data_IF_485755906471
#
_entry.id   IF_485755906471
#
_cell.length_a   1.000
_cell.length_b   1.000
_cell.length_c   1.000
_cell.angle_alpha   90.00
_cell.angle_beta   90.00
_cell.angle_gamma   90.00
#
_symmetry.space_group_name_H-M   'P 1'
#
loop_
_entity.id
_entity.type
_entity.pdbx_description
1 polymer ?
#
# COMPACT_ATOMS: atom_id res chain seq x y z
N UNK A 1 30.67 4.32 -27.41
CA UNK A 1 28.67 3.31 -27.64
C UNK A 1 27.82 4.52 -26.60
N UNK A 2 28.50 4.73 -25.07
CA UNK A 2 26.74 5.30 -24.28
C UNK A 2 26.55 6.71 -25.00
N UNK A 3 27.74 7.77 -25.32
CA UNK A 3 27.80 8.82 -25.65
C UNK A 3 27.35 9.03 -26.54
N UNK A 4 27.14 7.82 -27.50
CA UNK A 4 26.50 8.21 -28.97
C UNK A 4 24.99 8.08 -29.18
N UNK A 5 24.44 7.45 -28.26
CA UNK A 5 23.01 7.58 -28.03
C UNK A 5 22.75 8.61 -27.00
N UNK A 6 22.92 9.19 -26.43
CA UNK A 6 23.06 10.32 -25.63
C UNK A 6 22.87 11.80 -26.64
N UNK A 7 24.16 11.97 -27.16
CA UNK A 7 24.24 12.80 -27.96
C UNK A 7 24.18 12.61 -29.39
N UNK A 8 23.19 11.47 -29.87
CA UNK A 8 23.06 11.66 -31.28
C UNK A 8 23.21 12.74 -32.38
N UNK A 9 24.07 12.69 -33.47
CA UNK A 9 23.76 14.02 -34.18
C UNK A 9 22.79 14.37 -34.68
N UNK A 10 21.85 13.22 -35.32
CA UNK A 10 20.21 13.05 -35.57
C UNK A 10 19.41 13.99 -34.23
N UNK A 11 19.98 14.27 -32.95
CA UNK A 11 18.69 14.42 -32.24
C UNK A 11 17.85 16.05 -32.84
N UNK A 12 16.97 16.00 -32.82
CA UNK A 12 15.93 17.40 -33.26
C UNK A 12 16.68 18.84 -32.70
N UNK A 13 16.75 19.44 -32.92
CA UNK A 13 16.94 20.71 -32.32
C UNK A 13 15.77 21.05 -31.22
N UNK A 14 15.93 22.08 -30.16
CA UNK A 14 15.36 21.88 -29.07
C UNK A 14 13.98 22.68 -29.51
N UNK A 15 13.04 22.24 -29.41
CA UNK A 15 11.47 22.91 -29.85
C UNK A 15 10.85 23.88 -29.32
N UNK A 16 11.02 24.74 -30.49
CA UNK A 16 10.21 26.66 -30.05
C UNK A 16 9.16 27.19 -29.96
N UNK A 17 8.71 27.14 -29.40
CA UNK A 17 7.13 27.31 -29.24
C UNK A 17 6.68 29.07 -28.94
N UNK A 18 6.20 29.53 -30.40
CA UNK A 18 5.06 30.92 -30.34
C UNK A 18 4.96 30.70 -28.83
N UNK A 19 4.07 31.95 -28.41
CA UNK A 19 3.62 32.37 -27.17
C UNK A 19 2.56 31.52 -26.88
N UNK A 20 1.63 31.59 -27.53
CA UNK A 20 -0.43 31.30 -27.69
C UNK A 20 0.12 29.31 -27.69
N UNK A 21 1.37 28.67 -28.31
CA UNK A 21 1.71 27.43 -27.99
C UNK A 21 2.04 27.27 -26.35
N UNK A 22 3.33 28.10 -26.09
CA UNK A 22 3.92 27.77 -25.07
C UNK A 22 2.92 27.95 -23.89
N UNK A 23 2.18 28.81 -23.66
CA UNK A 23 0.89 29.18 -22.93
C UNK A 23 -0.30 27.91 -22.97
N UNK A 24 -0.72 27.53 -23.99
CA UNK A 24 -1.19 26.05 -23.40
C UNK A 24 -0.59 24.67 -23.09
N UNK A 25 0.85 24.63 -23.60
CA UNK A 25 1.88 23.51 -23.02
C UNK A 25 1.98 23.38 -21.32
N UNK A 26 2.04 24.88 -20.80
CA UNK A 26 2.48 25.20 -19.64
C UNK A 26 0.98 25.18 -18.45
N UNK A 27 -0.36 25.49 -19.39
CA UNK A 27 -1.67 25.01 -18.50
C UNK A 27 -1.50 23.64 -18.47
N UNK A 28 -1.63 22.94 -19.60
CA UNK A 28 -1.71 21.37 -19.86
C UNK A 28 -0.59 20.65 -18.43
N UNK A 29 0.74 20.95 -18.60
CA UNK A 29 1.92 20.51 -17.80
C UNK A 29 1.31 21.07 -16.33
N UNK A 30 0.55 22.34 -16.38
CA UNK A 30 0.23 22.61 -14.73
C UNK A 30 -0.82 21.53 -14.13
N UNK A 31 -1.85 21.60 -14.89
CA UNK A 31 -2.84 20.89 -14.75
C UNK A 31 -2.35 19.06 -14.03
N UNK A 32 -1.72 18.71 -15.17
CA UNK A 32 -0.94 17.75 -14.92
C UNK A 32 -0.31 17.18 -13.58
N UNK A 33 0.57 18.25 -13.21
CA UNK A 33 1.20 18.42 -11.87
C UNK A 33 0.47 18.59 -10.72
N UNK A 34 -0.92 18.78 -10.82
CA UNK A 34 -1.87 18.95 -9.69
C UNK A 34 -2.45 18.02 -9.69
N UNK A 35 -2.75 17.09 -10.59
CA UNK A 35 -3.63 15.65 -11.03
C UNK A 35 -2.96 14.65 -10.08
N UNK A 36 -1.48 14.89 -10.21
CA UNK A 36 -0.31 14.19 -9.71
C UNK A 36 -0.32 14.08 -8.80
N UNK A 37 -0.28 15.34 -7.89
CA UNK A 37 -0.41 15.62 -6.69
C UNK A 37 -1.29 14.92 -6.14
N UNK A 38 -2.81 15.42 -5.93
CA UNK A 38 -3.97 14.84 -5.52
C UNK A 38 -3.71 13.41 -5.74
N UNK A 39 -3.52 12.53 -6.67
CA UNK A 39 -3.12 11.39 -6.94
C UNK A 39 -2.37 10.51 -5.46
N UNK A 40 -1.35 11.67 -5.18
CA UNK A 40 -0.13 11.05 -4.03
C UNK A 40 -1.05 11.29 -2.65
N UNK A 41 -1.81 12.39 -2.86
CA UNK A 41 -2.39 12.72 -1.81
C UNK A 41 -3.88 12.01 -1.43
N UNK A 42 -4.15 11.79 -1.95
CA UNK A 42 -5.41 10.32 -2.58
C UNK A 42 -4.56 8.41 -1.61
N UNK A 43 -3.75 8.36 -2.70
CA UNK A 43 -3.05 7.52 -1.97
C UNK A 43 -2.75 7.22 -0.56
N UNK A 44 -1.96 8.16 -0.51
CA UNK A 44 -1.16 8.41 1.24
C UNK A 44 -2.64 8.64 2.56
N UNK A 45 -3.38 9.33 2.05
CA UNK A 45 -4.63 8.82 3.07
C UNK A 45 -5.30 7.75 2.94
N UNK A 46 -5.31 6.71 1.66
CA UNK A 46 -5.91 5.61 1.63
C UNK A 46 -5.32 4.70 2.90
N UNK A 47 -3.78 5.10 2.57
CA UNK A 47 -2.13 3.70 3.23
C UNK A 47 -2.79 4.48 4.93
N UNK A 48 -3.21 5.80 4.95
CA UNK A 48 -3.46 6.34 6.42
C UNK A 48 -4.77 5.83 7.17
N UNK A 49 -5.79 5.52 6.14
CA UNK A 49 -6.97 4.99 6.43
C UNK A 49 -7.08 3.51 7.30
N UNK A 50 -6.11 3.45 5.93
CA UNK A 50 -5.71 1.29 5.95
C UNK A 50 -4.88 1.33 7.56
N UNK A 51 -4.00 2.08 7.67
CA UNK A 51 -2.44 2.00 8.56
C UNK A 51 -3.83 2.00 9.97
N UNK A 52 -4.58 3.23 10.12
CA UNK A 52 -5.44 3.45 11.43
C UNK A 52 -6.52 2.55 11.66
N UNK A 53 -7.05 1.49 10.49
CA UNK A 53 -7.56 0.80 10.96
C UNK A 53 -6.97 -0.53 11.35
N UNK A 54 -6.26 -0.68 10.81
CA UNK A 54 -5.06 -2.18 11.50
C UNK A 54 -4.71 -1.64 12.79
N UNK A 55 -4.58 -0.90 13.09
CA UNK A 55 -3.83 0.20 14.34
C UNK A 55 -4.98 -0.47 15.99
N UNK A 56 -6.03 -0.09 15.29
CA UNK A 56 -7.10 -0.19 15.78
C UNK A 56 -7.82 -1.43 16.38
N UNK A 57 -8.13 -2.32 15.18
CA UNK A 57 -7.79 -3.69 15.67
C UNK A 57 -7.15 -4.42 15.90
N UNK A 58 -5.67 -4.21 15.90
CA UNK A 58 -4.87 -4.45 17.08
C UNK A 58 -4.84 -3.71 18.62
N UNK A 59 -5.37 -2.84 18.68
CA UNK A 59 -5.74 -2.68 20.08
C UNK A 59 -6.80 -3.04 20.39
N UNK A 60 -7.91 -3.36 19.58
CA UNK A 60 -8.98 -4.34 20.32
C UNK A 60 -8.19 -5.49 20.44
N UNK A 61 -7.38 -6.18 19.85
CA UNK A 61 -6.70 -7.57 20.22
C UNK A 61 -6.26 -7.71 21.55
N UNK A 62 -5.38 -6.14 21.70
CA UNK A 62 -4.63 -6.15 22.96
C UNK A 62 -5.61 -6.37 24.31
N UNK A 63 -6.75 -5.66 24.27
CA UNK A 63 -7.78 -5.71 25.68
C UNK A 63 -8.72 -6.84 25.17
N UNK A 64 -8.36 -7.77 24.22
CA UNK A 64 -9.26 -9.44 24.52
C UNK A 64 -8.95 -9.90 24.86
N UNK A 65 -9.87 -10.12 26.01
CA UNK A 65 -9.65 -12.22 26.58
C UNK A 65 -10.04 -12.99 25.87
N UNK A 66 -9.48 -14.39 26.25
CA UNK A 66 -9.44 -15.70 25.25
C UNK A 66 -10.85 -16.17 24.84
N UNK A 67 -11.88 -15.58 25.68
CA UNK A 67 -13.45 -15.42 25.08
C UNK A 67 -13.86 -14.50 24.55
N UNK A 68 -12.90 -13.63 23.67
CA UNK A 68 -13.31 -12.60 23.15
C UNK A 68 -14.42 -11.14 23.41
N UNK A 69 -14.50 -11.10 24.64
CA UNK A 69 -14.78 -9.98 25.06
C UNK A 69 -13.82 -9.06 25.49
N UNK A 70 -14.28 -7.63 25.17
CA UNK A 70 -12.83 -6.75 25.15
C UNK A 70 -12.80 -6.25 26.90
N UNK A 71 -11.64 -6.05 27.69
CA UNK A 71 -11.83 -5.29 28.66
C UNK A 71 -11.53 -3.70 28.62
N UNK A 72 -12.24 -3.11 29.37
CA UNK A 72 -11.87 -1.41 29.47
C UNK A 72 -10.23 -1.53 30.51
N UNK A 73 -9.36 -0.48 29.91
CA UNK A 73 -8.35 -0.46 29.76
C UNK A 73 -8.23 -0.13 31.70
N UNK A 74 -8.86 -0.04 32.12
CA UNK A 74 -8.46 0.15 34.01
C UNK A 74 -8.88 -1.13 34.70
N UNK A 75 -9.16 -2.04 34.00
CA UNK A 75 -9.56 -3.08 34.98
C UNK A 75 -8.34 -4.48 34.60
N UNK A 76 -7.81 -3.91 33.58
CA UNK A 76 -6.53 -4.76 33.00
C UNK A 76 -5.47 -5.25 34.46
N UNK A 77 -5.24 -4.11 35.01
CA UNK A 77 -4.41 -5.05 36.54
C UNK A 77 -4.92 -5.49 37.31
N UNK A 78 -6.60 -5.51 37.21
CA UNK A 78 -7.00 -6.47 38.41
C UNK A 78 -7.20 -7.62 38.60
N UNK A 79 -6.64 -7.94 36.96
CA UNK A 79 -6.64 -9.39 36.69
C UNK A 79 -6.09 -10.27 37.63
N UNK A 80 -6.46 -11.55 37.52
CA UNK A 80 -5.95 -12.85 38.44
C UNK A 80 -4.45 -13.17 37.02
N UNK A 81 -3.12 -13.18 37.87
CA UNK A 81 -2.17 -13.73 37.15
C UNK A 81 -2.45 -14.79 35.58
N UNK A 82 -3.51 -15.94 36.08
CA UNK A 82 -3.70 -16.85 34.48
C UNK A 82 -4.86 -16.34 33.71
N UNK A 83 -5.79 -15.01 34.33
CA UNK A 83 -5.98 -13.91 33.64
C UNK A 83 -5.43 -13.02 32.35
N UNK A 84 -4.42 -12.71 33.41
CA UNK A 84 -3.67 -11.18 32.60
C UNK A 84 -3.00 -12.22 31.40
N UNK A 85 -2.10 -13.39 31.30
CA UNK A 85 -2.07 -14.18 30.35
C UNK A 85 -2.98 -14.78 29.40
N UNK A 86 -3.53 -14.30 29.50
CA UNK A 86 -4.95 -14.72 28.29
C UNK A 86 -5.35 -13.69 27.69
N UNK A 87 -5.16 -12.33 27.92
CA UNK A 87 -6.04 -10.77 27.51
C UNK A 87 -4.39 -10.69 26.97
N UNK A 88 -4.93 -10.29 25.50
CA UNK A 88 -3.64 -9.93 24.69
C UNK A 88 -3.19 -11.09 23.92
N UNK A 89 -3.59 -12.35 24.67
CA UNK A 89 -2.26 -13.44 23.74
C UNK A 89 -2.55 -13.40 22.00
N UNK A 90 -3.81 -12.89 21.67
CA UNK A 90 -3.83 -12.80 20.18
C UNK A 90 -2.77 -12.13 19.34
N UNK A 91 -3.04 -11.12 20.20
CA UNK A 91 -2.13 -9.79 19.76
C UNK A 91 -0.59 -9.87 20.25
N UNK A 92 -0.39 -10.52 21.00
CA UNK A 92 1.47 -10.99 21.27
C UNK A 92 1.57 -11.75 19.45
N UNK A 93 0.60 -13.03 19.80
CA UNK A 93 0.82 -14.26 18.69
C UNK A 93 0.79 -13.36 16.94
N UNK A 94 -0.46 -12.59 16.53
CA UNK A 94 -0.20 -11.63 15.40
C UNK A 94 0.85 -10.61 15.26
N UNK A 95 1.49 -10.60 15.96
CA UNK A 95 2.64 -9.26 15.89
C UNK A 95 4.37 -10.12 16.22
N UNK A 96 4.36 -11.54 15.69
CA UNK A 96 5.11 -12.47 15.78
C UNK A 96 6.02 -12.26 14.11
N UNK A 97 6.71 -11.76 14.02
CA UNK A 97 7.24 -11.77 12.29
C UNK A 97 7.59 -13.52 12.07
N UNK A 98 7.35 -14.11 12.17
CA UNK A 98 7.60 -15.57 11.76
C UNK A 98 7.56 -15.43 10.66
N UNK A 99 8.67 -15.97 9.42
CA UNK A 99 8.42 -16.11 7.67
C UNK A 99 8.14 -15.49 6.49
N UNK A 100 7.56 -13.96 7.90
CA UNK A 100 7.68 -12.66 6.69
C UNK A 100 8.79 -12.31 5.75
N UNK A 101 9.87 -12.85 6.07
CA UNK A 101 10.82 -12.65 5.73
C UNK A 101 11.58 -13.61 4.43
N UNK A 102 10.73 -14.79 4.47
CA UNK A 102 10.80 -15.55 3.19
C UNK A 102 9.96 -15.10 2.02
N UNK A 103 9.35 -13.90 2.48
CA UNK A 103 9.02 -13.09 1.14
C UNK A 103 7.45 -13.28 0.67
N UNK A 104 6.84 -12.87 -0.38
CA UNK A 104 5.58 -13.18 -0.45
C UNK A 104 5.46 -14.40 -1.76
N UNK A 105 4.38 -15.23 -1.89
CA UNK A 105 4.43 -16.30 -2.88
C UNK A 105 4.38 -15.55 -4.51
N UNK A 106 4.82 -16.04 -5.01
CA UNK A 106 5.24 -15.47 -6.63
C UNK A 106 4.23 -15.14 -7.42
N UNK A 107 3.59 -16.09 -7.54
CA UNK A 107 1.48 -16.40 -7.83
C UNK A 107 1.21 -15.68 -8.08
N UNK A 108 1.17 -14.44 -6.43
CA UNK A 108 0.55 -13.55 -6.22
C UNK A 108 1.16 -11.87 -7.00
N UNK A 109 1.86 -11.82 -7.53
CA UNK A 109 2.77 -11.25 -7.44
C UNK A 109 2.63 -10.28 -9.08
N UNK A 110 1.85 -11.24 -9.60
CA UNK A 110 0.94 -10.75 -11.24
C UNK A 110 1.01 -9.55 -11.61
N UNK A 111 1.49 -8.63 -12.30
CA UNK A 111 1.27 -7.50 -12.97
C UNK A 111 0.23 -7.28 -13.74
N UNK A 112 -0.91 -6.29 -13.70
CA UNK A 112 -2.03 -6.03 -14.27
C UNK A 112 -1.12 -5.55 -15.78
N UNK A 113 -2.04 -6.10 -16.75
CA UNK A 113 -2.18 -5.83 -18.11
C UNK A 113 -2.79 -4.78 -18.72
N UNK A 114 -2.83 -4.55 -19.77
CA UNK A 114 -3.99 -3.70 -20.56
C UNK A 114 -5.18 -4.48 -21.31
N UNK A 115 -4.60 -5.61 -21.16
CA UNK A 115 -6.14 -6.24 -21.78
C UNK A 115 -6.14 -7.78 -21.01
N UNK A 116 -7.04 -8.50 -20.35
CA UNK A 116 -6.98 -9.33 -20.08
C UNK A 116 -6.57 -10.69 -21.04
N UNK A 117 -6.14 -11.97 -20.21
CA UNK A 117 -5.89 -13.17 -21.26
C UNK A 117 -6.96 -13.53 -21.67
N UNK A 118 -7.21 -15.22 -22.45
CA UNK A 118 -8.58 -15.41 -22.74
C UNK A 118 -8.89 -16.54 -21.74
N UNK A 119 -7.94 -17.06 -20.77
CA UNK A 119 -8.52 -17.67 -19.72
C UNK A 119 -8.06 -16.88 -18.62
N UNK A 120 -8.97 -16.17 -18.13
CA UNK A 120 -8.62 -14.69 -17.12
C UNK A 120 -8.50 -15.30 -15.95
N UNK A 121 -9.62 -16.37 -15.49
CA UNK A 121 -9.46 -17.19 -14.07
C UNK A 121 -9.29 -18.24 -14.20
N UNK A 122 -8.63 -18.85 -13.20
CA UNK A 122 -8.25 -20.74 -13.33
C UNK A 122 -9.44 -20.80 -11.81
N UNK A 123 -10.66 -21.21 -12.76
CA UNK A 123 -11.89 -21.87 -11.74
C UNK A 123 -11.70 -23.20 -10.83
N UNK A 124 -10.75 -23.88 -12.14
CA UNK A 124 -10.39 -25.48 -11.77
C UNK A 124 -9.49 -25.66 -10.67
N UNK A 125 -8.54 -24.92 -10.22
CA UNK A 125 -7.42 -24.73 -9.18
C UNK A 125 -7.89 -25.49 -8.17
N UNK A 126 -7.16 -26.60 -7.87
CA UNK A 126 -7.17 -28.14 -6.96
C UNK A 126 -6.08 -27.65 -5.92
N UNK A 127 -5.99 -27.98 -5.10
CA UNK A 127 -5.16 -28.05 -3.91
C UNK A 127 -4.31 -29.19 -3.59
#
# INVERSE_FOLDING_TARGET
>A
MIRYFLQHPLTPRPLRFGRNRYLRHWTIHRAWQLHQAQLRQKQQLELERQYNSMREACEALRLMDSNGMTLEEDAAGALSSSQSRQVGRLYRIAMLKNDVWKGIPIEYARIQTDSPPRDGWNHDWTR
#
